data_IF_267329875667
#
_entry.id   IF_267329875667
#
_cell.length_a   1.000
_cell.length_b   1.000
_cell.length_c   1.000
_cell.angle_alpha   90.00
_cell.angle_beta   90.00
_cell.angle_gamma   90.00
#
_symmetry.space_group_name_H-M   'P 1'
#
loop_
_entity.id
_entity.type
_entity.pdbx_description
1 polymer ?
#
# COMPACT_ATOMS: atom_id res chain seq x y z
N UNK A 1 45.34 8.94 -6.74
CA UNK A 1 44.11 8.04 -6.15
C UNK A 1 43.61 7.62 -7.64
N UNK A 2 43.55 6.06 -6.96
CA UNK A 2 42.62 4.78 -7.93
C UNK A 2 41.61 5.19 -7.94
N UNK A 3 40.81 4.78 -8.91
CA UNK A 3 38.99 4.54 -8.60
C UNK A 3 38.83 3.08 -7.83
N UNK A 4 39.40 2.33 -7.16
CA UNK A 4 39.45 1.37 -6.74
C UNK A 4 39.36 1.83 -5.20
N UNK A 5 39.53 2.94 -4.51
CA UNK A 5 39.27 3.74 -3.03
C UNK A 5 38.16 3.99 -3.28
N UNK A 6 37.41 3.92 -4.16
CA UNK A 6 35.49 4.97 -3.96
C UNK A 6 34.87 3.67 -3.65
N UNK A 7 34.60 2.69 -3.97
CA UNK A 7 33.75 1.73 -3.86
C UNK A 7 34.24 0.92 -2.58
N UNK A 8 35.19 1.22 -1.74
CA UNK A 8 35.49 0.68 -0.82
C UNK A 8 34.73 1.60 1.04
N UNK A 9 34.03 2.05 0.09
CA UNK A 9 32.94 3.01 1.40
C UNK A 9 31.45 2.88 0.88
N UNK A 10 30.66 1.50 0.11
CA UNK A 10 29.67 1.72 0.53
C UNK A 10 29.10 0.38 1.15
N UNK A 11 28.67 0.17 2.28
CA UNK A 11 28.49 -0.14 3.07
C UNK A 11 27.60 -1.52 2.82
N UNK A 12 27.98 -2.61 2.40
CA UNK A 12 27.87 -3.82 2.23
C UNK A 12 25.86 -4.36 1.50
N UNK A 13 25.17 -3.88 2.81
CA UNK A 13 23.57 -3.78 2.62
C UNK A 13 23.41 -2.83 1.59
N UNK A 14 24.10 -1.75 1.20
CA UNK A 14 23.86 -0.53 -0.20
C UNK A 14 24.76 -1.10 -1.38
N UNK A 15 24.98 -2.19 -1.35
CA UNK A 15 24.72 -2.80 -2.99
C UNK A 15 24.16 -2.88 -3.53
N UNK A 16 24.29 -2.21 -5.04
CA UNK A 16 23.34 -1.95 -5.63
C UNK A 16 21.88 -3.75 -6.02
N UNK A 17 22.21 -4.50 -6.14
CA UNK A 17 21.72 -6.35 -6.27
C UNK A 17 21.22 -6.06 -4.61
N UNK A 18 21.74 -6.14 -3.51
CA UNK A 18 21.32 -6.44 -2.31
C UNK A 18 19.78 -5.76 -1.95
N UNK A 19 20.18 -4.21 -2.13
CA UNK A 19 19.46 -2.88 -1.93
C UNK A 19 17.96 -3.53 -3.27
N UNK A 20 18.46 -3.82 -4.19
CA UNK A 20 16.87 -3.50 -5.53
C UNK A 20 16.12 -5.47 -4.56
N UNK A 21 16.79 -6.14 -4.16
CA UNK A 21 16.01 -7.74 -3.53
C UNK A 21 15.30 -6.85 -2.43
N UNK A 22 15.80 -6.71 -1.65
CA UNK A 22 15.18 -5.75 -0.21
C UNK A 22 14.06 -4.44 -0.35
N UNK A 23 14.03 -3.65 -1.46
CA UNK A 23 13.23 -2.96 -2.25
C UNK A 23 12.25 -4.05 -2.67
N UNK A 24 12.24 -4.86 -3.38
CA UNK A 24 11.11 -5.62 -4.08
C UNK A 24 10.49 -6.60 -3.64
N UNK A 25 11.04 -7.29 -2.18
CA UNK A 25 10.59 -8.09 -0.83
C UNK A 25 9.55 -7.26 0.06
N UNK A 26 10.40 -6.13 0.26
CA UNK A 26 9.26 -5.08 1.16
C UNK A 26 8.14 -4.45 0.18
N UNK A 27 8.39 -4.19 -0.82
CA UNK A 27 7.21 -3.68 -1.79
C UNK A 27 6.39 -4.93 -1.64
N UNK A 28 6.48 -6.46 -2.15
CA UNK A 28 5.78 -7.29 -2.10
C UNK A 28 5.57 -7.53 -1.14
N UNK A 29 5.96 -7.65 0.22
CA UNK A 29 5.23 -8.17 1.78
C UNK A 29 4.05 -7.04 2.10
N UNK A 30 4.38 -5.86 1.58
CA UNK A 30 3.74 -4.79 2.37
C UNK A 30 2.14 -4.62 1.34
N UNK A 31 2.52 -5.13 -0.42
CA UNK A 31 1.45 -5.24 -0.97
C UNK A 31 0.30 -6.31 -0.58
N UNK A 32 1.09 -7.65 -0.42
CA UNK A 32 0.21 -8.57 0.02
C UNK A 32 -0.46 -8.95 1.48
N UNK A 33 -0.17 -8.15 2.49
CA UNK A 33 -1.17 -7.42 3.56
C UNK A 33 -1.92 -6.88 3.20
N UNK A 34 -1.81 -5.90 2.59
CA UNK A 34 -2.86 -4.59 2.42
C UNK A 34 -4.11 -5.21 1.62
N UNK A 35 -3.76 -5.84 0.49
CA UNK A 35 -4.63 -6.49 -0.70
C UNK A 35 -5.14 -8.02 0.37
N UNK A 36 -4.44 -8.52 1.14
CA UNK A 36 -4.99 -9.40 2.04
C UNK A 36 -5.71 -9.57 2.64
N UNK A 37 -5.31 -8.44 3.31
CA UNK A 37 -6.46 -7.79 4.47
C UNK A 37 -7.75 -7.24 4.01
N UNK A 38 -7.81 -6.47 3.08
CA UNK A 38 -9.10 -6.10 2.13
C UNK A 38 -9.80 -6.99 1.87
N UNK A 39 -8.77 -8.30 0.83
CA UNK A 39 -9.86 -9.19 0.46
C UNK A 39 -10.56 -9.75 1.97
N UNK A 40 -9.78 -9.87 2.71
CA UNK A 40 -10.15 -11.00 3.67
C UNK A 40 -11.08 -10.40 4.84
N UNK A 41 -11.27 -9.00 4.86
CA UNK A 41 -12.50 -8.21 5.47
C UNK A 41 -13.52 -8.40 4.48
N UNK A 42 -13.69 -7.45 3.45
CA UNK A 42 -14.59 -7.64 2.39
C UNK A 42 -15.19 -9.28 1.83
N UNK A 43 -14.30 -9.58 1.79
CA UNK A 43 -14.69 -11.07 1.32
C UNK A 43 -15.96 -11.44 3.07
N UNK A 44 -15.52 -11.46 4.20
CA UNK A 44 -16.19 -11.64 5.31
C UNK A 44 -17.52 -11.05 5.09
N UNK A 45 -17.20 -10.06 4.91
CA UNK A 45 -18.74 -8.97 5.21
C UNK A 45 -19.77 -9.44 4.00
N UNK A 46 -19.02 -9.59 2.34
CA UNK A 46 -19.92 -9.55 1.64
C UNK A 46 -20.41 -11.36 1.85
N UNK A 47 -19.79 -12.49 2.44
CA UNK A 47 -20.12 -13.81 2.96
C UNK A 47 -21.28 -13.91 3.80
N UNK A 48 -21.45 -12.48 5.00
CA UNK A 48 -22.12 -12.57 5.66
C UNK A 48 -23.75 -11.77 5.38
N UNK A 49 -23.88 -11.84 3.96
CA UNK A 49 -24.80 -10.85 2.71
C UNK A 49 -24.89 -9.47 2.92
N UNK A 50 -24.10 -8.66 3.80
CA UNK A 50 -23.54 -7.48 3.71
C UNK A 50 -23.63 -6.79 2.53
N UNK A 51 -24.03 -5.88 1.98
CA UNK A 51 -24.09 -4.85 0.93
C UNK A 51 -23.91 -3.81 1.08
N UNK A 52 -23.21 -2.42 0.90
CA UNK A 52 -22.95 -1.31 0.91
C UNK A 52 -24.13 -0.27 0.31
N UNK A 53 -25.30 -0.86 -0.41
CA UNK A 53 -26.54 -0.53 -0.68
C UNK A 53 -28.04 -0.59 0.94
N UNK A 54 -27.19 -1.44 1.23
CA UNK A 54 -27.55 -1.40 2.83
C UNK A 54 -27.56 -0.27 3.73
N UNK A 55 -26.92 0.86 3.43
CA UNK A 55 -26.21 1.82 4.23
C UNK A 55 -27.41 2.90 4.19
N UNK A 56 -27.62 4.15 5.02
CA UNK A 56 -27.85 5.40 4.80
C UNK A 56 -27.41 6.11 3.70
N UNK A 57 -27.79 6.82 2.96
CA UNK A 57 -27.08 7.74 1.87
C UNK A 57 -25.31 8.01 2.19
N UNK A 58 -25.75 8.47 3.56
CA UNK A 58 -24.87 9.65 4.44
C UNK A 58 -23.50 8.30 4.09
N UNK A 59 -23.76 7.23 4.94
CA UNK A 59 -22.56 6.53 5.36
C UNK A 59 -22.53 5.21 3.80
N UNK A 60 -23.31 5.33 3.02
CA UNK A 60 -22.67 4.60 2.02
C UNK A 60 -21.70 5.48 0.85
N UNK A 61 -22.07 7.00 1.27
CA UNK A 61 -21.15 7.85 0.69
C UNK A 61 -19.54 7.45 1.24
N UNK A 62 -19.56 7.90 2.94
CA UNK A 62 -18.36 7.37 3.42
C UNK A 62 -17.50 6.13 2.73
N UNK A 63 -18.65 5.07 3.28
CA UNK A 63 -17.93 3.92 2.39
C UNK A 63 -17.17 4.17 1.45
N UNK A 64 -18.10 4.05 0.17
CA UNK A 64 -17.24 4.73 -1.14
C UNK A 64 -16.31 5.21 -0.87
N UNK A 65 -16.33 6.62 -0.45
CA UNK A 65 -14.83 7.49 0.13
C UNK A 65 -13.47 6.90 0.60
N UNK A 66 -14.14 5.69 1.33
CA UNK A 66 -13.08 4.95 2.29
C UNK A 66 -12.08 4.20 1.40
N UNK A 67 -13.06 3.12 0.65
CA UNK A 67 -12.84 1.99 -0.67
C UNK A 67 -12.01 2.77 -1.13
N UNK A 68 -12.15 3.70 -1.96
CA UNK A 68 -11.18 4.16 -3.24
C UNK A 68 -10.41 4.88 -2.43
N UNK A 69 -10.12 5.13 -1.02
CA UNK A 69 -8.75 5.14 -0.63
C UNK A 69 -7.97 3.93 -0.18
N UNK A 70 -8.82 2.80 0.06
CA UNK A 70 -7.46 1.65 0.49
C UNK A 70 -7.44 1.19 -1.28
N UNK A 71 -8.04 1.62 -2.47
CA UNK A 71 -8.08 0.95 -3.51
C UNK A 71 -6.33 1.63 -4.05
N UNK A 72 -6.67 2.78 -3.91
CA UNK A 72 -5.26 4.06 -4.20
C UNK A 72 -3.85 3.21 -3.40
N UNK A 73 -4.56 3.00 -2.13
CA UNK A 73 -3.30 2.42 -1.32
C UNK A 73 -2.78 1.41 -1.66
N UNK A 74 -3.56 0.19 -2.09
CA UNK A 74 -3.10 -1.09 -2.91
C UNK A 74 -1.85 -0.76 -4.22
N UNK A 75 -2.90 0.27 -4.55
CA UNK A 75 -2.02 0.42 -6.31
C UNK A 75 -0.75 1.33 -6.16
N UNK A 76 -0.69 2.15 -4.97
CA UNK A 76 0.59 3.22 -4.84
C UNK A 76 1.57 1.87 -3.85
N UNK A 77 0.69 0.99 -3.32
CA UNK A 77 2.24 0.23 -2.36
C UNK A 77 2.41 -0.74 -3.48
N UNK A 78 1.45 -1.55 -4.61
CA UNK A 78 2.52 -2.05 -5.89
C UNK A 78 3.13 -1.29 -6.42
N UNK A 79 2.83 -0.40 -6.86
CA UNK A 79 3.65 0.81 -7.99
C UNK A 79 5.13 0.88 -7.13
N UNK A 80 5.38 0.83 -5.91
CA UNK A 80 6.27 1.01 -5.29
C UNK A 80 7.65 -0.03 -5.16
N UNK A 81 7.23 -1.04 -5.97
CA UNK A 81 8.14 -1.68 -6.79
C UNK A 81 8.52 -1.46 -7.90
N UNK A 82 8.14 -1.15 -8.95
CA UNK A 82 7.86 -0.66 -10.14
C UNK A 82 9.08 -0.11 -10.90
N UNK A 83 9.07 1.44 -10.18
CA UNK A 83 10.20 2.30 -10.24
C UNK A 83 11.53 2.01 -10.90
N UNK A 84 11.77 0.82 -10.55
CA UNK A 84 13.34 0.46 -10.59
C UNK A 84 13.70 -0.03 -11.93
N UNK A 85 12.32 -0.46 -12.60
CA UNK A 85 12.91 -0.27 -14.32
C UNK A 85 12.98 0.63 -14.86
N UNK A 86 12.26 1.64 -14.57
CA UNK A 86 12.29 2.80 -15.33
C UNK A 86 13.39 4.27 -15.45
N UNK A 87 13.50 4.43 -14.13
CA UNK A 87 14.30 5.47 -13.36
C UNK A 87 15.45 5.32 -12.83
N UNK A 88 16.29 5.85 -12.56
CA UNK A 88 17.49 5.85 -12.11
C UNK A 88 17.43 5.46 -10.42
N UNK A 89 18.52 4.87 -10.03
CA UNK A 89 18.25 3.96 -8.71
C UNK A 89 17.96 4.84 -7.58
N UNK A 90 18.86 6.76 -7.14
CA UNK A 90 18.32 7.69 -6.75
C UNK A 90 16.55 7.99 -7.00
N UNK A 91 16.09 8.45 -7.74
CA UNK A 91 14.87 8.68 -8.55
C UNK A 91 13.57 7.54 -8.19
N UNK A 92 13.91 6.21 -8.05
CA UNK A 92 13.55 5.11 -7.11
C UNK A 92 13.59 5.16 -6.52
N UNK A 93 14.56 5.19 -5.29
CA UNK A 93 14.18 5.35 -4.35
C UNK A 93 13.48 6.02 -3.74
N UNK A 94 13.60 7.51 -3.67
CA UNK A 94 12.74 8.28 -3.49
C UNK A 94 11.04 8.41 -3.74
N UNK A 95 10.86 7.90 -5.13
CA UNK A 95 9.29 7.52 -5.64
C UNK A 95 9.13 6.18 -4.80
N UNK A 96 9.72 5.13 -4.67
CA UNK A 96 9.12 4.04 -3.85
C UNK A 96 8.91 4.66 -1.83
N UNK A 97 10.05 5.83 -1.23
CA UNK A 97 9.56 5.38 -0.54
C UNK A 97 8.19 6.86 0.06
N UNK A 98 7.63 7.44 -1.07
CA UNK A 98 6.57 8.52 -1.09
C UNK A 98 5.42 7.79 -1.84
N UNK A 99 5.57 6.62 -2.49
CA UNK A 99 4.48 6.01 -2.53
C UNK A 99 3.91 4.69 -1.86
N UNK A 100 5.12 4.38 -0.78
CA UNK A 100 5.04 3.65 0.46
C UNK A 100 4.39 3.99 1.59
N UNK A 101 4.58 5.50 1.68
CA UNK A 101 3.87 6.19 2.86
C UNK A 101 2.97 7.12 2.56
N UNK A 102 2.62 7.42 1.04
CA UNK A 102 1.20 7.70 0.83
C UNK A 102 0.31 6.55 1.07
N UNK A 103 0.50 5.70 0.30
CA UNK A 103 -0.03 4.35 0.23
C UNK A 103 -0.72 4.13 1.50
N UNK A 104 0.28 3.68 2.60
CA UNK A 104 0.26 3.51 4.18
C UNK A 104 -0.65 4.27 4.71
N UNK A 105 -0.66 5.67 4.35
CA UNK A 105 -1.34 6.78 4.94
C UNK A 105 -2.87 6.50 4.44
N UNK A 106 -3.18 6.28 3.20
CA UNK A 106 -4.80 6.18 3.22
C UNK A 106 -5.15 4.68 2.73
N UNK A 107 -4.62 3.85 3.48
CA UNK A 107 -4.76 2.85 3.89
C UNK A 107 -5.50 2.58 5.17
N UNK A 108 -4.54 3.46 6.16
CA UNK A 108 -5.17 3.64 7.54
C UNK A 108 -6.59 4.63 7.65
N UNK A 109 -6.48 5.61 6.68
CA UNK A 109 -7.46 6.63 6.61
C UNK A 109 -8.77 6.21 6.32
N UNK A 110 -8.63 5.13 5.07
CA UNK A 110 -9.09 5.12 3.92
C UNK A 110 -10.25 3.64 4.89
N UNK A 111 -9.04 3.04 5.32
CA UNK A 111 -9.89 1.64 6.05
C UNK A 111 -10.18 2.34 7.17
N UNK A 112 -9.62 3.03 8.16
CA UNK A 112 -10.84 3.49 9.19
C UNK A 112 -12.21 4.45 8.38
N UNK A 113 -12.22 4.92 8.21
CA UNK A 113 -13.52 5.55 7.66
C UNK A 113 -14.29 4.18 6.74
N UNK A 114 -13.74 3.33 6.33
CA UNK A 114 -14.81 2.11 5.68
C UNK A 114 -14.89 1.28 6.46
N UNK A 115 -13.99 0.97 7.73
CA UNK A 115 -15.10 0.52 9.15
C UNK A 115 -15.73 1.26 9.60
N UNK A 116 -15.48 2.27 9.90
CA UNK A 116 -16.30 3.60 10.48
C UNK A 116 -17.90 3.32 9.80
N UNK A 117 -18.39 3.59 8.72
CA UNK A 117 -19.11 3.26 8.27
C UNK A 117 -19.77 2.25 8.20
N UNK A 118 -19.44 1.04 8.07
CA UNK A 118 -19.60 -0.34 8.41
C UNK A 118 -20.23 -0.75 9.89
N UNK A 119 -19.61 -0.36 11.00
CA UNK A 119 -19.96 -0.37 12.29
C UNK A 119 -21.20 0.68 12.77
N UNK A 120 -21.43 1.79 12.07
CA UNK A 120 -22.39 2.37 12.24
C UNK A 120 -23.72 2.58 11.24
N UNK A 121 -23.20 1.46 10.42
CA UNK A 121 -24.53 0.99 9.64
C UNK A 121 -25.55 -0.29 10.70
N UNK A 122 -26.40 0.29 10.06
CA UNK A 122 -27.35 -1.01 11.11
C UNK A 122 -26.93 -2.46 10.86
N UNK A 123 -26.90 -3.35 12.05
CA UNK A 123 -26.86 -4.50 12.59
C UNK A 123 -27.93 -5.20 11.72
N UNK A 124 -27.73 -5.99 9.78
CA UNK A 124 -28.63 -6.38 9.80
C UNK A 124 -29.26 -7.93 10.72
#
# INVERSE_FOLDING_TARGET
MTRENETARIHPLMSAETNVQRIMWTGTAWFAVAAGSAAIVLGMLLSSGWRPAQLPDDLQVLWWVGSVLVALSVGLIGWSGCPILEVDVPTASRNKSRTMQLGTMFFIIGGAVALFAVLLGPAA
#
